data_IF_500145498655
#
_entry.id   IF_500145498655
#
_cell.length_a   1.000
_cell.length_b   1.000
_cell.length_c   1.000
_cell.angle_alpha   90.00
_cell.angle_beta   90.00
_cell.angle_gamma   90.00
#
_symmetry.space_group_name_H-M   'P 1'
#
loop_
_entity.id
_entity.type
_entity.pdbx_description
1 polymer ?
#
# COMPACT_ATOMS: atom_id res chain seq x y z
N UNK A 1 -17.71 4.37 -1.52
CA UNK A 1 -17.48 2.96 -1.41
C UNK A 1 -15.83 2.83 -1.25
N UNK A 2 -14.90 3.34 -2.06
CA UNK A 2 -13.63 3.94 -2.03
C UNK A 2 -12.82 3.36 -0.90
N UNK A 3 -13.36 5.11 -0.50
CA UNK A 3 -12.93 5.25 1.04
C UNK A 3 -12.72 4.08 2.11
N UNK A 4 -13.89 3.52 2.35
CA UNK A 4 -13.97 2.63 3.28
C UNK A 4 -13.18 1.09 2.87
N UNK A 5 -13.23 0.55 1.48
CA UNK A 5 -12.09 -0.17 1.11
C UNK A 5 -10.84 0.49 1.60
N UNK A 6 -10.39 1.71 1.56
CA UNK A 6 -9.01 1.81 1.31
C UNK A 6 -8.64 1.98 2.60
N UNK A 7 -9.69 3.20 3.45
CA UNK A 7 -9.23 3.30 4.40
C UNK A 7 -9.76 2.60 5.78
N UNK A 8 -11.02 1.96 5.68
CA UNK A 8 -11.38 0.58 6.08
C UNK A 8 -10.79 -0.51 6.21
N UNK A 9 -10.73 -1.08 5.11
CA UNK A 9 -10.78 -2.68 5.36
C UNK A 9 -9.16 -3.31 5.20
N UNK A 10 -8.38 -2.08 3.93
CA UNK A 10 -6.85 -2.33 4.13
C UNK A 10 -6.41 -1.37 5.05
N UNK A 11 -6.08 -0.30 5.63
CA UNK A 11 -5.81 -0.10 6.58
C UNK A 11 -5.99 -0.39 7.81
N UNK A 12 -7.12 -0.72 7.94
CA UNK A 12 -7.81 -1.22 9.23
C UNK A 12 -7.83 -2.90 9.36
N UNK A 13 -7.27 -3.34 8.44
CA UNK A 13 -6.66 -4.66 7.76
C UNK A 13 -5.52 -5.43 8.36
N UNK A 14 -4.49 -4.15 7.84
CA UNK A 14 -3.05 -3.77 8.24
C UNK A 14 -3.19 -4.02 9.81
N UNK A 15 -3.47 -2.95 10.32
CA UNK A 15 -3.42 -2.90 11.45
C UNK A 15 -3.89 -3.73 12.35
N UNK A 16 -5.10 -4.47 12.40
CA UNK A 16 -5.71 -5.68 12.88
C UNK A 16 -4.91 -6.91 12.57
N UNK A 17 -3.93 -6.99 11.81
CA UNK A 17 -3.07 -8.34 11.37
C UNK A 17 -2.37 -7.68 12.63
N UNK A 18 -1.18 -7.07 12.22
CA UNK A 18 -0.37 -6.41 13.41
C UNK A 18 -0.74 -7.11 15.15
N UNK A 19 -2.21 -6.40 15.14
CA UNK A 19 -2.12 -6.14 16.57
C UNK A 19 -2.69 -7.67 16.76
N UNK A 20 -3.03 -8.72 16.04
CA UNK A 20 -3.14 -10.17 16.13
C UNK A 20 -1.82 -10.91 16.19
N UNK A 21 -1.06 -10.09 16.25
CA UNK A 21 0.39 -10.64 16.30
C UNK A 21 1.48 -11.10 15.11
N UNK A 22 0.80 -10.91 13.94
CA UNK A 22 1.59 -10.89 12.91
C UNK A 22 2.41 -10.04 12.46
N UNK A 23 3.92 -10.07 12.56
CA UNK A 23 5.23 -9.82 11.97
C UNK A 23 4.35 -8.64 11.10
N UNK A 24 5.54 -7.29 11.04
CA UNK A 24 4.95 -6.35 10.07
C UNK A 24 5.44 -6.75 8.98
N UNK A 25 7.01 -7.26 8.79
CA UNK A 25 6.86 -7.46 7.80
C UNK A 25 6.42 -8.56 6.57
N UNK A 26 5.56 -9.57 7.37
CA UNK A 26 5.14 -10.72 6.94
C UNK A 26 3.91 -9.12 6.29
N UNK A 27 3.64 -8.98 7.28
CA UNK A 27 1.94 -8.19 6.94
C UNK A 27 2.11 -7.40 5.59
N UNK A 28 3.64 -6.87 5.75
CA UNK A 28 3.81 -5.92 4.74
C UNK A 28 4.30 -6.95 2.94
N UNK A 29 4.47 -8.06 3.18
CA UNK A 29 4.73 -8.47 2.13
C UNK A 29 3.57 -9.30 1.40
N UNK A 30 2.79 -9.27 2.69
CA UNK A 30 1.72 -9.99 1.46
C UNK A 30 0.66 -8.90 0.99
N UNK A 31 1.07 -7.68 1.67
CA UNK A 31 -0.08 -6.40 0.71
C UNK A 31 1.16 -6.22 -0.20
N UNK A 32 2.71 -6.55 -0.70
CA UNK A 32 3.42 -6.33 -1.32
C UNK A 32 3.07 -6.85 -2.66
N UNK A 33 1.84 -7.90 -2.79
CA UNK A 33 1.54 -8.85 -3.84
C UNK A 33 0.44 -7.94 -4.62
N UNK A 34 0.02 -7.07 -3.91
CA UNK A 34 -1.05 -5.85 -4.60
C UNK A 34 -0.88 -6.16 -6.07
N UNK A 35 0.41 -5.07 -6.81
CA UNK A 35 0.52 -5.28 -8.36
C UNK A 35 0.35 -6.26 -8.88
N UNK A 36 0.70 -7.52 -8.39
CA UNK A 36 0.49 -9.05 -8.72
C UNK A 36 -0.59 -9.03 -9.08
N UNK A 37 -1.75 -8.93 -8.28
CA UNK A 37 -3.13 -8.77 -8.43
C UNK A 37 -4.03 -8.27 -9.12
N UNK A 38 -3.20 -6.57 -9.20
CA UNK A 38 -3.83 -5.80 -9.81
C UNK A 38 -2.97 -5.87 -11.18
N UNK A 39 -2.06 -6.50 -11.90
CA UNK A 39 -1.77 -6.55 -12.91
C UNK A 39 -2.97 -7.54 -13.86
N UNK A 40 -3.05 -8.87 -13.16
CA UNK A 40 -3.85 -10.03 -13.44
C UNK A 40 -5.72 -9.59 -13.57
N UNK A 41 -5.98 -8.51 -12.43
CA UNK A 41 -7.44 -7.80 -12.76
C UNK A 41 -7.46 -6.77 -13.65
N UNK A 42 -6.55 -6.18 -14.14
CA UNK A 42 -6.67 -4.80 -14.60
C UNK A 42 -7.24 -4.92 -16.35
N UNK A 43 -6.81 -6.09 -17.02
CA UNK A 43 -7.04 -6.88 -18.27
C UNK A 43 -8.70 -7.04 -18.19
N UNK A 44 -9.31 -7.82 -17.32
CA UNK A 44 -10.38 -8.17 -17.29
C UNK A 44 -11.57 -6.74 -16.50
N UNK A 45 -11.07 -6.13 -15.77
CA UNK A 45 -11.71 -5.02 -15.00
C UNK A 45 -11.57 -3.57 -16.14
N UNK A 46 -10.60 -3.34 -16.18
CA UNK A 46 -10.54 -1.77 -16.92
C UNK A 46 -10.05 -2.20 -18.20
N UNK A 47 -9.90 -3.33 -18.99
CA UNK A 47 -9.56 -3.57 -20.01
C UNK A 47 -8.29 -2.85 -20.34
N UNK A 48 -7.73 -2.59 -19.26
CA UNK A 48 -6.02 -2.30 -19.54
C UNK A 48 -5.07 -3.36 -20.10
N UNK A 49 -3.91 -3.22 -21.33
CA UNK A 49 -2.95 -4.11 -21.90
C UNK A 49 -2.27 -4.14 -20.72
N UNK A 50 -2.04 -5.65 -20.32
CA UNK A 50 -0.73 -5.36 -19.80
C UNK A 50 0.36 -6.46 -20.38
N UNK A 51 1.47 -5.91 -20.46
CA UNK A 51 2.57 -5.76 -21.40
C UNK A 51 3.64 -7.53 -20.65
N UNK A 52 3.81 -8.10 -21.34
CA UNK A 52 5.22 -9.16 -20.65
C UNK A 52 6.22 -8.16 -19.91
N UNK A 53 6.50 -7.08 -20.40
CA UNK A 53 7.40 -6.19 -19.70
C UNK A 53 6.93 -6.18 -18.37
N UNK A 54 5.93 -5.60 -18.35
CA UNK A 54 5.48 -5.43 -17.13
C UNK A 54 5.13 -6.53 -15.92
N UNK A 55 4.71 -7.51 -16.60
CA UNK A 55 5.01 -8.71 -15.21
C UNK A 55 6.59 -9.55 -15.08
N UNK A 56 7.18 -9.07 -15.80
CA UNK A 56 8.41 -9.01 -15.47
C UNK A 56 9.68 -8.11 -14.34
N UNK A 57 8.53 -6.68 -15.20
CA UNK A 57 9.34 -5.94 -13.95
C UNK A 57 7.92 -6.32 -12.58
N UNK A 58 7.10 -6.66 -12.92
CA UNK A 58 6.58 -6.86 -11.49
C UNK A 58 6.72 -7.96 -11.00
N UNK A 59 7.34 -9.06 -11.42
CA UNK A 59 8.19 -10.35 -10.73
C UNK A 59 9.41 -9.99 -10.29
N UNK A 60 9.98 -9.15 -10.67
CA UNK A 60 11.35 -8.43 -10.37
C UNK A 60 11.30 -7.52 -9.08
N UNK A 61 10.28 -6.79 -9.23
CA UNK A 61 10.27 -5.85 -7.96
C UNK A 61 9.25 -6.18 -6.95
N UNK A 62 8.69 -7.47 -7.27
CA UNK A 62 7.97 -8.33 -5.82
C UNK A 62 9.26 -9.23 -5.13
N UNK A 63 10.50 -9.73 -5.73
CA UNK A 63 11.44 -10.02 -5.59
C UNK A 63 12.31 -9.14 -4.74
N UNK A 64 12.65 -8.33 -5.15
CA UNK A 64 13.14 -7.32 -4.92
C UNK A 64 12.85 -6.37 -3.34
N UNK A 65 11.39 -6.22 -3.03
CA UNK A 65 10.74 -6.44 -1.58
C UNK A 65 10.54 -7.55 -1.22
N UNK A 66 10.79 -8.25 -1.51
CA UNK A 66 10.88 -9.59 -0.65
C UNK A 66 11.78 -9.99 0.01
N UNK A 67 13.03 -9.44 -0.78
CA UNK A 67 14.59 -9.91 -0.39
C UNK A 67 14.83 -8.08 1.02
N UNK A 68 14.09 -6.89 0.80
CA UNK A 68 14.13 -5.83 1.92
C UNK A 68 13.42 -6.63 3.11
N UNK A 69 12.37 -7.13 2.88
CA UNK A 69 11.13 -7.25 4.36
C UNK A 69 11.87 -8.39 5.31
N UNK A 70 12.68 -9.37 4.49
CA UNK A 70 13.04 -10.81 4.68
C UNK A 70 12.15 -11.54 4.69
N UNK A 71 12.51 -12.58 5.32
CA UNK A 71 11.56 -13.62 5.65
C UNK A 71 11.72 -14.14 7.39
N UNK A 72 11.44 -13.39 8.47
CA UNK A 72 10.94 -13.79 9.51
C UNK A 72 10.00 -14.72 9.91
N UNK A 73 10.08 -16.37 10.04
CA UNK A 73 8.98 -16.84 10.03
C UNK A 73 9.32 -17.82 11.00
N UNK A 74 9.83 -17.09 11.97
CA UNK A 74 10.80 -17.64 13.64
C UNK A 74 9.33 -18.58 14.59
N UNK A 75 7.82 -17.84 14.27
CA UNK A 75 7.13 -18.25 15.08
C UNK A 75 5.53 -18.95 14.18
N UNK A 76 5.28 -19.46 15.12
CA UNK A 76 3.74 -19.94 14.22
C UNK A 76 3.10 -19.07 14.24
N UNK A 77 2.90 -18.31 13.02
CA UNK A 77 2.33 -17.48 12.24
C UNK A 77 0.61 -17.21 12.69
N UNK A 78 -0.38 -16.25 13.13
CA UNK A 78 -1.57 -16.53 13.37
C UNK A 78 -2.40 -16.42 12.31
N UNK A 79 -2.98 -17.37 12.34
CA UNK A 79 -4.36 -17.39 11.45
C UNK A 79 -5.00 -16.65 10.80
N UNK A 80 -5.76 -15.50 12.42
CA UNK A 80 -6.59 -14.42 11.72
C UNK A 80 -5.84 -13.44 11.22
N UNK A 81 -4.50 -12.92 12.04
CA UNK A 81 -3.68 -12.26 11.55
C UNK A 81 -3.52 -12.69 9.48
N UNK A 82 -2.96 -14.05 9.41
CA UNK A 82 -2.99 -14.19 7.88
C UNK A 82 -4.15 -13.21 7.18
N UNK A 83 -5.43 -13.64 7.59
CA UNK A 83 -6.48 -13.85 7.10
C UNK A 83 -6.43 -12.30 6.60
N UNK A 84 -6.69 -11.52 7.64
CA UNK A 84 -6.63 -9.94 7.77
C UNK A 84 -6.03 -9.42 6.68
N UNK A 85 -4.42 -9.37 6.76
CA UNK A 85 -3.39 -9.17 5.83
C UNK A 85 -3.98 -9.89 4.55
N UNK A 86 -4.78 -10.62 4.12
CA UNK A 86 -5.59 -11.36 2.66
C UNK A 86 -6.57 -10.02 2.18
N UNK A 87 -7.00 -10.15 3.24
CA UNK A 87 -8.47 -9.05 3.38
C UNK A 87 -8.06 -7.67 2.96
N UNK A 88 -7.02 -7.22 3.82
CA UNK A 88 -6.55 -6.06 2.97
C UNK A 88 -5.65 -5.50 1.89
N UNK A 89 -5.27 -7.00 1.44
CA UNK A 89 -4.53 -6.96 0.08
C UNK A 89 -5.96 -6.67 -1.20
N UNK A 90 -7.33 -7.38 -0.40
CA UNK A 90 -7.91 -7.78 -1.58
C UNK A 90 -8.84 -5.84 -1.46
N UNK A 91 -8.99 -5.70 -0.56
CA UNK A 91 -9.43 -4.48 -0.31
C UNK A 91 -8.85 -3.44 -1.30
N UNK A 92 -7.29 -3.10 -0.72
CA UNK A 92 -6.46 -2.19 -1.80
C UNK A 92 -6.30 -2.50 -2.87
N UNK A 93 -6.39 -3.72 -3.20
CA UNK A 93 -6.98 -4.01 -5.20
C UNK A 93 -7.70 -3.57 -5.70
N UNK A 94 -8.72 -3.65 -4.94
CA UNK A 94 -10.61 -3.50 -5.16
C UNK A 94 -10.53 -1.72 -5.29
N UNK A 95 -10.11 -1.22 -4.46
CA UNK A 95 -10.37 0.64 -4.02
C UNK A 95 -9.24 0.92 -5.49
N UNK A 96 -8.33 0.41 -5.76
CA UNK A 96 -7.44 0.88 -6.50
C UNK A 96 -7.86 1.32 -8.15
N UNK A 97 -8.65 -0.19 -8.22
CA UNK A 97 -9.26 -0.97 -9.58
C UNK A 97 -10.70 0.32 -9.80
N UNK A 98 -11.31 -0.04 -8.93
CA UNK A 98 -12.55 0.77 -8.62
C UNK A 98 -11.90 2.47 -8.95
N UNK A 99 -11.02 2.98 -7.58
CA UNK A 99 -10.45 4.55 -8.24
C UNK A 99 -10.28 4.74 -9.77
N UNK A 100 -9.57 3.91 -10.34
CA UNK A 100 -8.81 3.77 -11.82
C UNK A 100 -10.52 3.98 -12.77
N UNK A 101 -10.88 3.23 -12.38
CA UNK A 101 -12.67 3.17 -13.26
C UNK A 101 -13.33 4.38 -12.97
N UNK A 102 -13.43 5.04 -11.81
CA UNK A 102 -14.41 6.45 -11.59
C UNK A 102 -13.77 7.56 -11.99
N UNK A 103 -12.39 7.79 -12.19
CA UNK A 103 -11.10 8.95 -12.25
C UNK A 103 -11.59 9.38 -13.40
N UNK A 104 -11.87 9.02 -14.65
CA UNK A 104 -12.21 9.79 -15.28
C UNK A 104 -12.98 11.03 -15.79
N UNK A 105 -14.35 10.48 -14.52
CA UNK A 105 -15.52 11.00 -14.73
C UNK A 105 -15.61 12.33 -13.11
N UNK A 106 -14.98 12.55 -12.63
CA UNK A 106 -14.97 13.22 -10.98
C UNK A 106 -13.30 13.97 -11.22
N UNK A 107 -13.66 15.26 -10.89
CA UNK A 107 -11.99 15.99 -10.15
C UNK A 107 -11.29 14.98 -9.08
N UNK A 108 -10.37 15.41 -9.22
CA UNK A 108 -9.06 14.73 -7.97
C UNK A 108 -10.01 15.04 -6.29
N UNK A 109 -10.04 16.60 -6.26
CA UNK A 109 -10.82 16.95 -4.89
C UNK A 109 -12.11 16.33 -4.65
N UNK A 110 -13.03 16.29 -5.30
CA UNK A 110 -14.02 15.46 -5.35
C UNK A 110 -13.98 14.48 -4.63
N UNK A 111 -13.14 13.58 -5.36
CA UNK A 111 -13.07 12.29 -5.58
C UNK A 111 -12.56 11.77 -3.95
N UNK A 112 -11.37 12.76 -3.53
CA UNK A 112 -10.55 12.24 -2.41
C UNK A 112 -11.50 12.49 -1.46
N UNK A 113 -12.40 13.55 -1.35
CA UNK A 113 -13.05 14.14 -0.38
C UNK A 113 -14.20 13.12 0.11
N UNK A 114 -14.73 12.93 -1.02
CA UNK A 114 -15.81 10.95 -0.96
C UNK A 114 -15.02 9.96 -0.22
N UNK A 115 -13.56 10.09 -0.72
CA UNK A 115 -13.20 9.05 -0.06
C UNK A 115 -12.71 9.01 1.38
N UNK A 116 -12.68 10.57 1.91
CA UNK A 116 -11.94 10.41 3.51
C UNK A 116 -13.39 10.72 4.37
N UNK A 117 -14.37 11.21 3.67
CA UNK A 117 -15.93 10.65 4.31
C UNK A 117 -16.16 9.19 4.45
N UNK A 118 -16.35 9.02 3.93
CA UNK A 118 -15.58 7.06 3.58
C UNK A 118 -15.61 6.53 4.62
N UNK A 119 -14.06 6.90 4.62
CA UNK A 119 -13.37 6.33 5.92
C UNK A 119 -13.56 6.69 7.28
N UNK A 120 -13.84 7.89 6.92
CA UNK A 120 -14.22 8.37 8.35
C UNK A 120 -15.37 7.81 9.09
N UNK A 121 -16.38 7.83 7.97
CA UNK A 121 -18.12 7.09 8.40
C UNK A 121 -17.51 5.71 9.22
N UNK A 122 -17.13 4.89 8.11
CA UNK A 122 -16.43 3.91 8.38
C UNK A 122 -15.34 3.44 10.07
N UNK A 123 -14.68 3.95 10.19
CA UNK A 123 -14.35 4.46 11.45
C UNK A 123 -14.64 4.35 13.18
N UNK A 124 -15.72 5.15 12.39
CA UNK A 124 -16.63 5.85 13.30
C UNK A 124 -17.60 4.89 14.01
N UNK A 125 -18.10 4.43 12.72
CA UNK A 125 -18.70 3.20 13.29
C UNK A 125 -18.19 2.50 13.97
N UNK A 126 -17.07 1.57 13.73
CA UNK A 126 -16.32 0.54 14.29
C UNK A 126 -15.43 1.19 15.82
N UNK A 127 -15.77 2.88 15.80
CA UNK A 127 -15.45 3.11 16.92
C UNK A 127 -16.26 2.86 18.13
N UNK A 128 -17.79 3.23 17.54
CA UNK A 128 -19.12 3.20 18.21
C UNK A 128 -19.28 2.11 19.10
N UNK A 129 -18.71 0.81 18.09
CA UNK A 129 -19.20 -0.31 18.22
C UNK A 129 -17.74 -1.39 19.16
N UNK A 130 -17.16 -1.33 18.60
CA UNK A 130 -16.00 -2.08 19.33
C UNK A 130 -14.84 -1.73 19.76
N UNK A 131 -14.91 0.16 20.19
CA UNK A 131 -13.36 0.50 20.70
C UNK A 131 -14.58 1.42 22.31
N UNK A 132 -13.25 1.41 23.10
CA UNK A 132 -13.45 2.34 24.28
C UNK A 132 -12.51 3.90 24.05
N UNK A 133 -12.75 4.33 22.92
CA UNK A 133 -11.67 5.17 22.62
C UNK A 133 -10.94 6.35 23.35
N UNK A 134 -9.46 6.12 23.78
CA UNK A 134 -8.87 6.71 24.53
C UNK A 134 -7.35 7.50 23.74
N UNK A 135 -7.18 8.71 23.97
CA UNK A 135 -6.23 9.72 23.00
C UNK A 135 -5.50 10.00 24.09
N UNK A 136 -4.14 9.81 24.42
CA UNK A 136 -2.79 10.49 24.90
C UNK A 136 -2.51 11.45 24.01
N UNK A 137 -2.97 12.74 24.48
CA UNK A 137 -2.17 14.02 23.35
C UNK A 137 -0.71 14.02 24.19
N UNK A 138 0.16 13.07 23.69
CA UNK A 138 1.72 13.73 23.69
C UNK A 138 2.36 14.53 22.71
N UNK A 139 3.42 15.27 22.68
CA UNK A 139 4.06 15.63 21.84
C UNK A 139 4.58 14.48 20.78
N UNK A 140 4.73 13.79 21.13
CA UNK A 140 4.82 12.67 19.96
C UNK A 140 3.85 11.97 19.09
N UNK A 141 2.85 12.40 19.97
CA UNK A 141 1.44 11.95 18.96
C UNK A 141 0.97 13.05 18.15
N UNK A 142 1.15 14.23 18.18
CA UNK A 142 1.00 15.39 17.91
C UNK A 142 1.44 15.54 16.62
N UNK A 143 2.71 15.43 16.79
CA UNK A 143 3.79 15.45 15.66
C UNK A 143 3.47 14.24 14.80
N UNK A 144 3.59 12.84 15.18
CA UNK A 144 2.97 11.74 14.52
C UNK A 144 1.41 12.05 13.59
N UNK A 145 0.39 11.96 14.26
CA UNK A 145 -0.82 12.66 13.95
C UNK A 145 -0.57 13.60 12.64
N UNK A 146 -0.03 14.87 13.14
CA UNK A 146 0.25 16.29 12.35
C UNK A 146 0.91 15.56 10.85
N UNK A 147 2.18 14.80 10.93
CA UNK A 147 2.70 14.27 9.84
C UNK A 147 1.60 13.26 8.95
N UNK A 148 0.51 12.50 9.07
CA UNK A 148 0.37 11.39 8.82
C UNK A 148 -0.99 12.47 7.94
N UNK A 149 -1.51 13.61 8.61
CA UNK A 149 -2.24 13.99 8.00
C UNK A 149 -1.74 14.96 6.90
N UNK A 150 -0.62 16.18 7.20
CA UNK A 150 -0.26 16.87 6.16
C UNK A 150 0.27 16.30 5.32
N UNK A 151 1.68 14.90 5.45
CA UNK A 151 2.53 14.73 4.67
C UNK A 151 1.80 13.46 3.50
N UNK A 152 0.99 12.80 4.63
CA UNK A 152 0.60 11.65 3.67
C UNK A 152 -1.08 11.39 2.99
N UNK A 153 -1.82 12.00 4.15
CA UNK A 153 -3.37 12.47 3.81
C UNK A 153 -3.73 13.33 2.55
N UNK A 154 -3.00 14.69 2.73
CA UNK A 154 -2.73 15.90 1.51
C UNK A 154 -1.45 15.88 0.69
N UNK A 155 -0.89 14.98 0.70
CA UNK A 155 0.19 14.73 -0.04
C UNK A 155 0.82 13.99 -0.37
N UNK A 156 1.03 12.29 0.09
CA UNK A 156 1.41 11.28 -0.66
C UNK A 156 0.00 10.56 -1.31
N UNK A 157 -1.48 10.75 -0.48
CA UNK A 157 -2.95 10.00 -1.28
C UNK A 157 -2.94 11.21 -2.38
N UNK A 158 -2.46 11.94 -2.36
CA UNK A 158 -3.28 12.96 -3.61
C UNK A 158 -2.29 12.81 -4.94
N UNK A 159 -1.27 12.80 -4.94
CA UNK A 159 -0.39 12.23 -5.51
C UNK A 159 -0.32 10.67 -6.13
N UNK A 160 -0.64 10.24 -5.36
CA UNK A 160 -1.00 8.38 -5.60
C UNK A 160 -2.74 8.61 -6.51
N UNK A 161 -3.66 9.40 -6.29
CA UNK A 161 -5.32 9.60 -6.97
C UNK A 161 -4.54 10.25 -8.24
N UNK A 162 -3.49 11.14 -8.31
CA UNK A 162 -3.17 11.78 -9.76
C UNK A 162 -2.29 11.10 -10.33
N UNK A 163 -1.74 10.19 -9.87
CA UNK A 163 -1.17 8.70 -10.68
C UNK A 163 -1.96 7.54 -11.18
N UNK A 164 -2.83 7.18 -10.46
CA UNK A 164 -4.04 6.16 -10.81
C UNK A 164 -4.74 7.08 -11.91
N UNK A 165 -5.21 9.02 -11.95
CA UNK A 165 -5.76 9.07 -12.75
C UNK A 165 -4.96 9.07 -14.22
N UNK A 166 -4.07 9.52 -14.02
CA UNK A 166 -3.04 9.94 -15.08
C UNK A 166 -2.65 8.70 -16.06
N UNK A 167 -2.08 7.59 -15.02
CA UNK A 167 -1.63 6.13 -15.95
C UNK A 167 -2.64 5.17 -15.75
N UNK A 168 -1.82 4.08 -16.23
CA UNK A 168 -2.81 2.64 -16.25
C UNK A 168 -2.43 2.16 -14.37
N UNK A 169 -3.90 1.62 -14.10
CA UNK A 169 -3.66 0.92 -12.60
C UNK A 169 -2.11 -0.01 -12.33
N UNK A 170 -2.28 -1.05 -13.09
CA UNK A 170 -1.16 -1.41 -13.40
C UNK A 170 0.37 -0.57 -13.01
N UNK A 171 0.65 0.21 -13.76
CA UNK A 171 1.91 1.16 -13.97
C UNK A 171 2.25 1.41 -12.46
N UNK A 172 0.84 2.12 -12.04
CA UNK A 172 0.50 2.91 -10.83
C UNK A 172 1.51 2.27 -9.91
N UNK A 173 0.85 1.12 -9.70
CA UNK A 173 0.96 0.36 -8.41
C UNK A 173 2.33 -0.27 -8.27
N UNK A 174 2.80 -0.76 -9.38
CA UNK A 174 4.44 -1.28 -9.77
C UNK A 174 5.15 -0.39 -8.86
N UNK A 175 5.21 1.05 -8.51
CA UNK A 175 5.98 2.17 -7.58
C UNK A 175 5.99 1.62 -6.21
N UNK A 176 4.82 0.61 -6.10
CA UNK A 176 4.93 0.26 -4.49
C UNK A 176 6.04 -0.48 -3.95
N UNK A 177 6.48 -1.50 -4.98
CA UNK A 177 7.56 -2.75 -4.74
C UNK A 177 8.33 -1.38 -4.55
N UNK A 178 9.24 -0.34 -4.72
CA UNK A 178 9.99 0.56 -4.04
C UNK A 178 9.64 1.41 -2.57
N UNK A 179 8.39 1.17 -1.57
CA UNK A 179 8.30 1.49 -0.76
C UNK A 179 9.04 0.68 0.39
N UNK A 180 9.09 -0.60 0.56
CA UNK A 180 10.24 -1.48 1.48
C UNK A 180 11.82 -0.66 1.54
N UNK A 181 11.94 -0.48 0.36
CA UNK A 181 13.98 -0.10 -0.05
C UNK A 181 13.57 1.29 0.36
N UNK A 182 12.98 2.01 0.21
CA UNK A 182 12.82 3.45 0.73
C UNK A 182 12.17 3.92 2.32
N UNK A 183 11.47 2.55 2.87
CA UNK A 183 11.51 2.76 4.35
C UNK A 183 12.78 2.43 5.20
N UNK A 184 13.32 1.34 4.76
CA UNK A 184 14.46 1.12 5.02
C UNK A 184 15.91 1.96 4.80
N UNK A 185 15.85 2.74 4.06
CA UNK A 185 16.64 3.59 3.47
C UNK A 185 16.53 5.00 4.18
N UNK A 186 15.35 5.31 5.36
CA UNK A 186 14.76 6.63 5.82
C UNK A 186 15.23 5.88 7.36
N UNK A 187 15.08 4.69 7.59
CA UNK A 187 15.27 4.06 8.97
C UNK A 187 16.91 4.00 9.09
N UNK A 188 17.73 3.63 8.23
CA UNK A 188 19.09 4.21 7.91
C UNK A 188 19.11 5.59 7.88
N UNK A 189 18.93 6.64 7.43
CA UNK A 189 18.75 8.09 7.42
C UNK A 189 18.69 8.17 8.93
N UNK A 190 17.42 7.86 9.45
CA UNK A 190 17.14 9.11 10.39
C UNK A 190 16.98 8.35 11.95
N UNK A 191 17.04 6.84 11.68
CA UNK A 191 17.04 6.40 12.96
C UNK A 191 18.01 5.46 13.66
N UNK A 192 19.81 5.73 12.41
CA UNK A 192 20.27 4.95 12.73
C UNK A 192 20.77 3.45 12.62
N UNK A 193 19.69 2.69 11.87
CA UNK A 193 19.66 1.53 11.58
C UNK A 193 20.67 1.31 10.29
N UNK A 194 20.99 -0.46 10.63
CA UNK A 194 22.29 -0.22 9.78
C UNK A 194 21.28 -0.72 8.16
N UNK A 195 21.85 -0.65 7.58
CA UNK A 195 21.39 -0.68 5.73
C UNK A 195 22.17 -2.87 5.97
N UNK A 196 21.46 -3.37 5.26
CA UNK A 196 22.34 -4.79 5.47
C UNK A 196 22.12 -5.14 3.74
N UNK A 197 23.20 -6.10 3.40
CA UNK A 197 23.73 -5.96 2.15
C UNK A 197 22.37 -6.44 1.42
N UNK A 198 21.05 -7.46 1.80
CA UNK A 198 19.92 -7.80 1.08
C UNK A 198 19.23 -6.55 1.01
N UNK A 199 19.14 -5.42 1.78
CA UNK A 199 18.35 -3.99 1.72
C UNK A 199 19.18 -3.56 0.09
N UNK A 200 20.32 -3.22 0.12
CA UNK A 200 20.96 -2.71 -1.21
C UNK A 200 20.33 -3.86 -2.42
N UNK A 201 20.33 -4.58 -2.52
CA UNK A 201 20.35 -5.91 -3.50
C UNK A 201 18.96 -5.35 -3.81
N UNK A 202 18.36 -5.85 -2.85
CA UNK A 202 16.47 -5.66 -3.12
C UNK A 202 16.15 -4.59 -3.37
N UNK A 203 16.70 -2.97 -2.72
CA UNK A 203 16.64 -2.05 -3.76
C UNK A 203 16.72 -2.06 -5.16
N UNK A 204 17.86 -1.90 -5.15
CA UNK A 204 18.57 -2.47 -7.21
C UNK A 204 17.60 -3.43 -7.34
N UNK A 205 17.34 -4.60 -7.95
CA UNK A 205 16.45 -5.39 -8.29
C UNK A 205 14.76 -4.41 -8.46
N UNK A 206 14.19 -4.18 -6.96
CA UNK A 206 13.15 -3.33 -7.01
C UNK A 206 13.11 -2.22 -8.42
N UNK A 207 14.33 -1.29 -7.97
CA UNK A 207 13.98 -0.13 -8.83
C UNK A 207 14.09 -0.74 -10.29
N UNK A 208 14.93 -1.68 -10.61
CA UNK A 208 15.03 -2.37 -12.22
C UNK A 208 14.03 -3.10 -12.40
N UNK A 209 13.05 -3.64 -11.61
CA UNK A 209 11.30 -3.85 -11.94
C UNK A 209 10.55 -2.78 -12.08
N UNK A 210 10.73 -2.05 -11.04
CA UNK A 210 9.83 -1.30 -11.19
C UNK A 210 10.15 -0.03 -12.63
N UNK A 211 11.26 0.10 -13.31
CA UNK A 211 12.03 0.70 -14.03
C UNK A 211 11.50 0.05 -15.78
N UNK A 212 11.36 -0.95 -15.65
CA UNK A 212 11.15 -1.94 -17.08
C UNK A 212 10.05 -1.67 -16.83
N UNK A 213 8.89 -2.03 -15.88
CA UNK A 213 7.54 -2.29 -15.37
C UNK A 213 6.64 -0.36 -16.34
N UNK A 214 7.22 0.33 -15.89
CA UNK A 214 6.93 1.83 -16.19
C UNK A 214 7.18 2.21 -17.20
N UNK A 215 8.20 1.52 -18.07
CA UNK A 215 8.90 2.06 -19.49
C UNK A 215 7.97 2.31 -20.44
N UNK A 216 7.77 2.94 -21.06
CA UNK A 216 7.03 3.05 -22.22
C UNK A 216 7.29 2.30 -23.41
N UNK A 217 6.45 1.09 -23.89
CA UNK A 217 6.27 0.62 -25.61
C UNK A 217 6.61 1.80 -26.55
N UNK A 218 7.61 2.60 -27.10
CA UNK A 218 7.58 3.27 -28.41
C UNK A 218 7.24 2.57 -29.25
#
# INVERSE_FOLDING_TARGET
>A
FSGVLFHGFYLGGVFFSVSKGLPTGIAALIVTLQPILTNALAGPILKEKVTWKQWIGVVLGFVGAALVLGFDVGSTLPVIGIQAAFVALIAITSSTLWQKKLSNNLPLSVSNMYQAIGGCLFHLIVILLFVDPYINFTKTFIIAMSHQIILVSFGAFTILMYLIKNNSASKTVTIFFLIPATSAAMAWLFLNESLTFYDIIGFLIASFGVFIATRENK
#
